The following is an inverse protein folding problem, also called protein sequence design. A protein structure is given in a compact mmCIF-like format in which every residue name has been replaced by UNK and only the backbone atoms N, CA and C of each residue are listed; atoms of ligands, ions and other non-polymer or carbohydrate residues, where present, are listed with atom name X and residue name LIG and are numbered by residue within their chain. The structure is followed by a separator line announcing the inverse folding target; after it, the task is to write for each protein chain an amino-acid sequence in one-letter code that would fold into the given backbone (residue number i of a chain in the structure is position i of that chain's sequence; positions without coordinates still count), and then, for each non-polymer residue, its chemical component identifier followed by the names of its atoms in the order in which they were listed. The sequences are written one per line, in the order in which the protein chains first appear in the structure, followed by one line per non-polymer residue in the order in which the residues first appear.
data_IF_156615641049
#
_entry.id   IF_156615641049
#
_cell.length_a   1.000
_cell.length_b   1.000
_cell.length_c   1.000
_cell.angle_alpha   90.00
_cell.angle_beta   90.00
_cell.angle_gamma   90.00
#
_symmetry.space_group_name_H-M   'P 1'
#
loop_
_entity.id
_entity.type
_entity.pdbx_description
1 polymer ?
#
# COMPACT_ATOMS: atom_id res chain seq x y z
N UNK A 1 42.38 -0.01 44.80
CA UNK A 1 43.37 -0.40 43.62
C UNK A 1 43.02 -1.96 43.64
N UNK A 2 42.12 -2.24 42.51
CA UNK A 2 41.76 -3.51 41.84
C UNK A 2 41.75 -4.19 42.76
N UNK A 3 40.37 -4.76 43.92
CA UNK A 3 39.79 -5.85 44.78
C UNK A 3 39.24 -6.87 43.74
N UNK A 4 40.13 -7.83 43.41
CA UNK A 4 39.15 -9.08 42.06
C UNK A 4 38.17 -9.59 42.23
N UNK A 5 37.36 -8.96 41.13
CA UNK A 5 35.67 -9.51 41.02
C UNK A 5 35.46 -11.04 41.11
N UNK A 6 35.90 -11.80 42.01
CA UNK A 6 35.58 -13.27 41.90
C UNK A 6 34.40 -13.13 41.15
N UNK A 7 34.53 -13.96 40.19
CA UNK A 7 33.29 -14.45 39.28
C UNK A 7 32.35 -15.44 40.16
N UNK A 8 31.01 -15.24 40.59
CA UNK A 8 30.17 -16.36 41.42
C UNK A 8 30.04 -17.37 41.08
N UNK A 9 29.82 -17.39 39.33
CA UNK A 9 29.94 -18.29 38.45
C UNK A 9 30.84 -19.54 38.87
N UNK A 10 32.31 -19.13 39.18
CA UNK A 10 33.53 -19.35 38.75
C UNK A 10 33.63 -20.53 40.32
N UNK A 11 33.09 -19.96 41.27
CA UNK A 11 33.20 -20.35 42.51
C UNK A 11 32.01 -21.42 42.58
N UNK A 12 31.05 -21.19 42.12
CA UNK A 12 30.06 -22.23 41.91
C UNK A 12 30.17 -23.44 41.64
N UNK A 13 30.54 -23.33 39.98
CA UNK A 13 31.77 -24.54 39.55
C UNK A 13 32.35 -25.21 40.04
N UNK A 14 33.14 -24.78 41.02
CA UNK A 14 34.77 -25.42 41.94
C UNK A 14 33.79 -26.45 43.08
N UNK A 15 32.67 -25.67 43.57
CA UNK A 15 31.88 -26.58 44.92
C UNK A 15 31.13 -27.22 44.45
N UNK A 16 30.63 -27.74 43.19
CA UNK A 16 29.86 -28.82 42.57
C UNK A 16 30.69 -30.10 42.79
N UNK A 17 32.16 -30.31 42.43
CA UNK A 17 32.42 -31.49 41.97
C UNK A 17 33.25 -32.77 43.61
N UNK A 18 32.65 -32.02 45.13
CA UNK A 18 33.07 -32.93 46.02
C UNK A 18 31.92 -33.32 46.66
N UNK A 19 30.88 -33.76 46.23
CA UNK A 19 29.53 -34.77 47.45
C UNK A 19 28.62 -35.64 46.34
N UNK A 20 29.52 -36.61 45.97
CA UNK A 20 28.94 -37.54 45.05
C UNK A 20 28.84 -38.93 46.40
N UNK A 21 27.56 -38.18 47.68
CA UNK A 21 27.71 -39.93 48.51
C UNK A 21 26.08 -39.84 48.54
N UNK A 22 25.10 -40.26 48.01
CA UNK A 22 23.76 -40.78 48.10
C UNK A 22 22.90 -39.34 47.74
N UNK A 23 22.65 -38.93 46.50
CA UNK A 23 21.46 -38.14 46.08
C UNK A 23 20.37 -39.05 45.83
N UNK A 24 19.25 -39.34 46.24
CA UNK A 24 18.10 -39.49 46.07
C UNK A 24 17.46 -38.68 45.82
N UNK A 25 16.52 -39.11 44.50
CA UNK A 25 16.40 -38.33 43.37
C UNK A 25 15.38 -37.14 43.22
N UNK A 26 16.24 -36.07 43.73
CA UNK A 26 15.81 -34.55 43.08
C UNK A 26 16.05 -34.38 41.80
N UNK A 27 16.42 -34.75 40.95
CA UNK A 27 17.09 -34.23 39.18
C UNK A 27 15.83 -34.71 38.35
N UNK A 28 14.87 -35.85 39.05
CA UNK A 28 13.55 -35.83 38.56
C UNK A 28 12.31 -34.62 38.55
N UNK A 29 12.65 -34.58 39.65
CA UNK A 29 11.48 -33.14 40.18
C UNK A 29 11.93 -31.69 39.67
N UNK A 30 13.07 -31.40 39.25
CA UNK A 30 14.13 -30.25 38.36
C UNK A 30 12.94 -30.21 36.64
N UNK A 31 13.19 -31.56 36.07
CA UNK A 31 13.17 -31.57 35.12
C UNK A 31 11.43 -31.42 35.08
N UNK A 32 10.72 -31.85 35.90
CA UNK A 32 9.34 -31.66 36.01
C UNK A 32 8.76 -30.42 36.06
N UNK A 33 9.45 -29.67 37.12
CA UNK A 33 9.01 -28.29 37.48
C UNK A 33 9.72 -27.39 36.44
N UNK A 34 10.88 -27.63 35.46
CA UNK A 34 11.39 -26.93 33.97
C UNK A 34 9.78 -27.08 32.89
N UNK A 35 9.69 -28.57 32.80
CA UNK A 35 8.45 -28.69 32.12
C UNK A 35 7.17 -27.86 32.29
N UNK A 36 6.64 -27.44 33.01
CA UNK A 36 6.10 -26.77 33.52
C UNK A 36 6.11 -25.46 33.44
N UNK A 37 6.91 -24.95 33.67
CA UNK A 37 7.57 -22.83 33.98
C UNK A 37 7.65 -22.82 32.52
N UNK A 38 8.00 -23.84 31.50
CA UNK A 38 7.91 -23.63 30.14
C UNK A 38 6.52 -24.00 29.55
N UNK A 39 5.71 -24.86 29.81
CA UNK A 39 4.31 -24.67 29.16
C UNK A 39 3.31 -23.61 29.95
N UNK A 40 3.99 -23.07 31.13
CA UNK A 40 3.19 -21.70 31.65
C UNK A 40 4.00 -20.43 30.99
N UNK A 41 5.41 -20.17 30.45
CA UNK A 41 5.59 -19.43 29.76
C UNK A 41 5.15 -19.35 28.46
N UNK A 42 4.93 -20.45 27.57
CA UNK A 42 4.28 -19.95 26.16
C UNK A 42 2.51 -19.95 26.44
N UNK A 43 2.35 -20.25 27.93
CA UNK A 43 0.78 -19.80 27.92
C UNK A 43 0.84 -18.58 28.19
N UNK A 44 1.52 -17.92 28.79
CA UNK A 44 1.25 -16.07 29.22
C UNK A 44 1.71 -15.74 27.83
N UNK A 45 3.19 -16.10 26.93
CA UNK A 45 3.03 -15.28 25.95
C UNK A 45 1.93 -15.55 24.69
N UNK A 46 1.15 -17.01 24.78
CA UNK A 46 -0.07 -16.61 23.76
C UNK A 46 -0.87 -16.03 23.99
N UNK A 47 -0.87 -15.51 25.54
CA UNK A 47 -2.15 -14.72 25.68
C UNK A 47 -1.79 -13.17 25.75
N UNK A 48 -0.28 -12.88 25.71
CA UNK A 48 0.35 -11.16 25.29
C UNK A 48 -0.17 -11.63 23.65
N UNK A 49 0.63 -12.11 23.21
CA UNK A 49 0.08 -12.30 21.59
C UNK A 49 -1.65 -11.88 21.31
N UNK A 50 -2.08 -12.63 21.90
CA UNK A 50 -3.72 -12.48 21.65
C UNK A 50 -4.00 -11.09 22.10
N UNK A 51 -3.45 -10.69 23.05
CA UNK A 51 -4.41 -9.43 23.63
C UNK A 51 -3.53 -8.59 22.59
N UNK A 52 -2.42 -8.86 22.46
CA UNK A 52 -1.88 -7.86 21.09
C UNK A 52 -2.67 -7.56 20.08
N UNK A 53 -3.21 -8.70 19.49
CA UNK A 53 -4.00 -8.65 18.41
C UNK A 53 -5.31 -8.34 18.90
N UNK A 54 -6.07 -8.42 19.58
CA UNK A 54 -6.83 -7.90 19.99
C UNK A 54 -6.98 -6.46 19.55
N UNK A 55 -6.20 -6.21 20.43
CA UNK A 55 -5.49 -4.16 20.42
C UNK A 55 -5.56 -3.96 18.94
N UNK A 56 -5.27 -4.72 18.43
CA UNK A 56 -4.59 -4.23 16.82
C UNK A 56 -5.87 -4.12 16.28
N UNK A 57 -6.51 -5.23 16.45
CA UNK A 57 -7.89 -5.82 15.61
C UNK A 57 -9.15 -4.53 16.21
N UNK A 58 -9.09 -4.09 17.24
CA UNK A 58 -10.05 -2.82 18.05
C UNK A 58 -9.66 -1.56 17.24
N UNK A 59 -8.43 -0.89 17.25
CA UNK A 59 -7.54 -0.26 16.56
C UNK A 59 -8.18 -0.26 15.16
N UNK A 60 -7.87 -1.28 13.92
CA UNK A 60 -8.36 -1.34 12.92
C UNK A 60 -9.67 -1.26 12.37
N UNK A 61 -10.61 -1.97 13.75
CA UNK A 61 -12.28 -1.86 13.56
C UNK A 61 -12.86 0.15 13.94
N UNK A 62 -11.83 0.58 14.76
CA UNK A 62 -12.19 1.99 14.96
C UNK A 62 -11.52 2.64 13.72
N UNK A 63 -10.66 2.33 12.94
CA UNK A 63 -9.97 3.26 11.60
C UNK A 63 -11.19 2.42 10.45
N UNK A 64 -11.67 1.78 10.47
CA UNK A 64 -12.46 1.66 9.49
C UNK A 64 -13.73 2.08 9.39
N UNK A 65 -14.16 2.35 10.86
CA UNK A 65 -15.52 3.06 11.49
C UNK A 65 -15.48 4.17 10.90
N UNK A 66 -14.26 4.82 11.23
CA UNK A 66 -13.74 6.85 10.76
C UNK A 66 -14.15 6.84 9.49
N UNK A 67 -13.12 5.60 8.35
CA UNK A 67 -13.29 5.40 6.99
C UNK A 67 -14.42 5.79 6.81
N UNK A 68 -15.64 5.01 7.48
CA UNK A 68 -16.58 4.88 6.30
C UNK A 68 -17.70 5.76 6.91
N UNK A 69 -17.52 6.94 7.77
CA UNK A 69 -18.40 8.23 7.89
C UNK A 69 -17.87 9.22 6.67
N UNK A 70 -16.43 8.91 6.78
CA UNK A 70 -15.64 9.44 4.77
C UNK A 70 -16.49 9.43 3.34
N UNK A 71 -16.18 7.77 3.46
CA UNK A 71 -16.76 7.19 2.23
C UNK A 71 -18.96 6.89 2.45
N UNK A 72 -19.45 6.69 3.27
CA UNK A 72 -20.97 6.63 3.08
C UNK A 72 -21.45 7.65 2.59
N UNK A 73 -21.23 8.79 2.38
CA UNK A 73 -21.59 9.74 1.11
C UNK A 73 -21.82 9.61 -0.33
N UNK A 74 -21.19 8.95 -0.59
CA UNK A 74 -21.01 8.57 -1.88
C UNK A 74 -21.63 7.44 -2.73
N UNK A 75 -22.12 6.82 -1.19
CA UNK A 75 -23.60 5.69 -1.38
C UNK A 75 -24.98 6.59 -1.61
N UNK A 76 -24.78 7.96 -1.87
CA UNK A 76 -25.99 8.58 -1.86
C UNK A 76 -25.83 9.61 -2.94
N UNK A 77 -26.55 9.47 -4.11
CA UNK A 77 -27.35 10.10 -5.62
C UNK A 77 -27.85 11.37 -5.58
N UNK A 78 -27.51 11.79 -4.31
CA UNK A 78 -28.15 13.10 -4.10
C UNK A 78 -26.75 14.07 -3.52
N UNK A 79 -26.10 13.40 -2.64
CA UNK A 79 -24.84 13.79 -2.65
C UNK A 79 -23.97 13.96 -4.06
N UNK A 80 -23.51 12.93 -4.49
CA UNK A 80 -22.91 12.67 -5.77
C UNK A 80 -22.61 13.60 -7.13
N UNK A 81 -24.40 13.88 -6.87
CA UNK A 81 -24.48 15.19 -8.21
C UNK A 81 -24.00 16.36 -7.52
N UNK A 82 -23.96 16.71 -6.21
CA UNK A 82 -23.35 18.21 -5.71
C UNK A 82 -21.95 18.37 -5.60
N UNK A 83 -21.61 16.98 -5.10
CA UNK A 83 -19.70 16.84 -4.41
C UNK A 83 -18.90 17.34 -5.48
N UNK A 84 -18.23 18.29 -4.91
CA UNK A 84 -17.19 18.88 -5.74
C UNK A 84 -15.65 17.80 -5.50
N UNK A 85 -15.09 18.24 -6.16
CA UNK A 85 -14.10 17.18 -6.61
C UNK A 85 -12.99 16.55 -5.23
N UNK A 86 -13.19 17.69 -4.09
CA UNK A 86 -12.27 17.45 -3.26
C UNK A 86 -12.89 16.41 -2.06
N UNK A 87 -14.60 16.83 -2.34
CA UNK A 87 -15.49 16.04 -1.34
C UNK A 87 -14.99 14.44 -2.14
N UNK A 88 -15.34 14.22 -3.02
CA UNK A 88 -14.91 12.87 -4.15
C UNK A 88 -13.94 12.24 -4.01
N UNK A 89 -12.48 13.44 -4.23
CA UNK A 89 -11.46 12.91 -3.66
C UNK A 89 -11.25 11.59 -1.75
N UNK A 90 -11.86 13.04 -1.06
CA UNK A 90 -11.77 12.54 -0.10
C UNK A 90 -12.50 10.66 0.01
N UNK A 91 -14.03 11.07 0.06
CA UNK A 91 -14.43 9.76 -0.34
C UNK A 91 -13.57 8.48 -0.81
N UNK A 92 -12.85 9.43 -2.25
CA UNK A 92 -12.40 7.75 -2.85
C UNK A 92 -11.43 7.46 -2.01
N UNK A 93 -10.54 8.09 -1.52
CA UNK A 93 -9.19 7.57 -0.69
C UNK A 93 -9.74 6.83 0.73
N UNK A 94 -10.99 7.35 0.90
CA UNK A 94 -11.49 6.83 2.10
C UNK A 94 -11.74 5.24 2.53
N UNK A 95 -12.44 5.25 0.92
CA UNK A 95 -12.90 3.82 0.34
C UNK A 95 -11.91 2.73 0.08
N UNK A 96 -11.21 3.16 -0.62
CA UNK A 96 -9.50 2.21 -1.42
C UNK A 96 -9.54 1.66 -0.61
N UNK A 97 -9.12 1.78 0.73
CA UNK A 97 -8.33 0.38 1.44
C UNK A 97 -9.38 -0.81 1.87
N UNK A 98 -10.70 -0.48 2.02
CA UNK A 98 -11.65 -1.53 2.45
C UNK A 98 -12.39 -1.91 0.87
N UNK A 99 -11.95 -1.31 -0.08
CA UNK A 99 -13.41 -2.11 -1.19
C UNK A 99 -12.76 -3.47 -1.89
N UNK A 100 -12.02 -3.90 -1.37
CA UNK A 100 -11.49 -5.94 -1.28
C UNK A 100 -12.76 -6.51 0.05
N UNK A 101 -12.79 -5.84 1.08
CA UNK A 101 -13.81 -6.43 2.02
C UNK A 101 -14.77 -5.70 1.96
N UNK A 102 -15.29 -4.78 1.89
CA UNK A 102 -16.64 -4.26 1.62
C UNK A 102 -17.35 -3.83 0.65
N UNK A 103 -18.22 -4.53 0.12
CA UNK A 103 -19.13 -3.59 -1.04
C UNK A 103 -19.58 -2.35 -1.32
N UNK A 104 -19.77 -1.83 0.40
CA UNK A 104 -20.37 -1.12 -0.18
C UNK A 104 -19.24 0.49 0.23
N UNK A 105 -18.04 -0.08 0.64
CA UNK A 105 -16.97 0.98 -0.26
C UNK A 105 -16.67 0.51 -1.76
N UNK A 106 -16.51 -1.03 -1.70
CA UNK A 106 -16.44 -0.99 -3.30
C UNK A 106 -17.70 0.07 -3.88
N UNK A 107 -18.44 0.13 -4.04
CA UNK A 107 -19.50 0.74 -4.33
C UNK A 107 -19.52 2.43 -4.55
N UNK A 108 -19.12 2.72 -3.19
CA UNK A 108 -18.62 3.65 -3.12
C UNK A 108 -17.27 4.74 -3.91
N UNK A 109 -16.55 3.87 -4.17
CA UNK A 109 -14.98 3.68 -4.63
C UNK A 109 -15.38 3.86 -6.54
N UNK A 110 -16.07 3.27 -6.89
CA UNK A 110 -16.99 3.20 -8.43
C UNK A 110 -17.43 4.13 -8.13
N UNK A 111 -18.61 4.68 -7.80
CA UNK A 111 -19.15 6.15 -7.69
C UNK A 111 -18.44 7.20 -7.65
N UNK A 112 -17.41 7.18 -6.90
CA UNK A 112 -16.66 8.55 -6.55
C UNK A 112 -15.60 8.53 -8.24
N UNK A 113 -15.38 7.49 -8.61
CA UNK A 113 -14.52 7.10 -10.05
C UNK A 113 -15.64 8.11 -11.02
N UNK A 114 -17.01 7.37 -10.98
CA UNK A 114 -17.63 7.73 -12.37
C UNK A 114 -18.20 9.40 -12.20
N UNK A 115 -18.01 10.04 -10.79
CA UNK A 115 -18.08 11.19 -10.83
C UNK A 115 -17.17 12.28 -11.35
N UNK A 116 -15.53 11.77 -10.57
CA UNK A 116 -14.23 11.97 -10.96
C UNK A 116 -14.43 12.10 -12.88
N UNK A 117 -14.75 11.11 -13.52
CA UNK A 117 -14.45 10.87 -14.88
C UNK A 117 -15.47 12.37 -15.05
N UNK A 118 -16.70 12.77 -14.62
CA UNK A 118 -17.32 13.98 -15.00
C UNK A 118 -16.72 15.18 -14.93
N UNK A 119 -15.95 15.39 -13.66
CA UNK A 119 -15.56 16.64 -13.37
C UNK A 119 -14.65 16.73 -14.03
N UNK A 120 -13.41 15.57 -13.86
CA UNK A 120 -11.84 15.97 -14.76
C UNK A 120 -12.03 14.97 -16.08
N UNK A 121 -12.58 14.65 -17.10
CA UNK A 121 -12.38 13.65 -17.59
C UNK A 121 -11.18 13.55 -18.35
N UNK A 122 -10.14 14.42 -18.58
CA UNK A 122 -8.66 14.52 -18.70
C UNK A 122 -7.73 13.54 -18.21
N UNK A 123 -7.94 13.76 -17.18
CA UNK A 123 -7.07 13.25 -15.83
C UNK A 123 -8.09 11.96 -15.67
N UNK A 124 -8.75 11.71 -15.48
CA UNK A 124 -9.40 10.17 -15.52
C UNK A 124 -9.40 9.35 -17.01
N UNK A 125 -9.26 10.14 -18.05
CA UNK A 125 -8.84 8.91 -19.43
C UNK A 125 -7.49 8.36 -19.01
N UNK A 126 -6.44 9.30 -18.68
CA UNK A 126 -5.32 8.95 -18.51
C UNK A 126 -5.18 7.46 -17.39
N UNK A 127 -5.83 7.75 -16.37
CA UNK A 127 -6.25 6.43 -15.04
C UNK A 127 -6.56 5.32 -15.42
N UNK A 128 -7.78 5.56 -16.45
CA UNK A 128 -8.26 4.30 -16.93
C UNK A 128 -7.16 3.80 -18.10
N UNK A 129 -6.19 4.44 -18.82
CA UNK A 129 -5.32 3.69 -19.53
C UNK A 129 -4.59 3.40 -18.50
N UNK A 130 -4.21 3.39 -17.19
CA UNK A 130 -2.93 3.25 -16.59
C UNK A 130 -4.06 2.17 -15.76
N UNK A 131 -5.32 1.65 -15.91
CA UNK A 131 -5.93 0.93 -14.87
C UNK A 131 -5.96 -0.26 -16.00
N UNK A 132 -5.88 -0.22 -17.46
CA UNK A 132 -5.69 -0.82 -18.48
C UNK A 132 -3.99 -1.83 -18.65
N UNK A 133 -3.07 -1.18 -18.69
CA UNK A 133 -1.81 -1.39 -18.67
C UNK A 133 -1.76 -1.95 -17.13
N UNK A 134 -2.82 -2.65 -16.21
CA UNK A 134 -2.36 -2.93 -15.09
C UNK A 134 -1.92 -2.50 -13.62
N UNK A 135 -2.16 -0.92 -14.18
CA UNK A 135 -1.74 -0.25 -12.67
C UNK A 135 -2.99 -0.49 -11.58
N UNK A 136 -2.68 -0.85 -10.54
CA UNK A 136 -3.62 -0.65 -8.88
C UNK A 136 -4.18 0.79 -9.18
N UNK A 137 -5.51 0.88 -8.67
CA UNK A 137 -6.30 2.20 -8.36
C UNK A 137 -5.04 3.25 -7.70
N UNK A 138 -4.76 2.72 -6.57
CA UNK A 138 -3.80 3.86 -6.38
C UNK A 138 -2.71 4.38 -6.75
N UNK A 139 -1.80 3.29 -7.16
CA UNK A 139 -0.73 3.61 -8.47
C UNK A 139 -1.16 4.79 -9.38
N UNK A 140 -2.11 4.36 -10.23
CA UNK A 140 -2.98 5.12 -11.14
C UNK A 140 -2.98 6.45 -10.52
N UNK A 141 -3.99 6.33 -9.77
CA UNK A 141 -4.76 7.30 -9.24
C UNK A 141 -3.64 8.63 -8.46
N UNK A 142 -1.95 8.05 -7.89
CA UNK A 142 -1.34 9.11 -7.55
C UNK A 142 -0.70 9.86 -8.77
N UNK A 143 -0.40 8.92 -9.80
CA UNK A 143 0.13 9.11 -11.25
C UNK A 143 -0.61 10.36 -11.95
N UNK A 144 -1.89 10.15 -12.02
CA UNK A 144 -2.89 11.20 -12.79
C UNK A 144 -3.35 12.30 -11.40
N UNK A 145 -2.84 12.85 -10.20
CA UNK A 145 -2.94 13.52 -9.00
C UNK A 145 -2.71 14.96 -9.78
N UNK A 146 -1.22 15.21 -10.22
CA UNK A 146 -0.96 16.48 -10.62
C UNK A 146 -2.31 16.72 -11.63
N UNK A 147 -2.75 16.25 -12.41
CA UNK A 147 -3.55 16.40 -13.64
C UNK A 147 -4.90 17.46 -13.03
N UNK A 148 -5.21 17.05 -11.68
CA UNK A 148 -6.46 17.52 -10.90
C UNK A 148 -6.25 19.06 -11.10
N UNK A 149 -4.91 20.26 -11.00
CA UNK A 149 -5.11 21.12 -10.42
C UNK A 149 -4.56 21.85 -11.99
N UNK A 150 -5.12 20.76 -13.00
CA UNK A 150 -5.37 21.96 -14.26
C UNK A 150 -6.68 22.08 -14.65
N UNK A 151 -6.91 22.80 -15.55
CA UNK A 151 -8.38 22.81 -16.11
C UNK A 151 -8.97 21.62 -16.57
N UNK A 152 -10.23 21.36 -15.95
CA UNK A 152 -10.61 20.42 -16.41
C UNK A 152 -10.63 19.72 -18.07
N UNK A 153 -10.78 20.77 -18.52
CA UNK A 153 -11.09 20.12 -20.41
C UNK A 153 -10.06 21.55 -20.70
N UNK A 154 -8.48 21.51 -20.74
CA UNK A 154 -7.31 21.79 -21.53
C UNK A 154 -7.64 22.19 -23.04
N UNK A 155 -8.72 21.36 -23.45
CA UNK A 155 -9.57 22.03 -25.03
C UNK A 155 -10.77 22.90 -25.09
N UNK A 156 -10.58 24.08 -24.31
CA UNK A 156 -11.72 24.86 -24.12
C UNK A 156 -11.24 25.88 -25.66
N UNK A 157 -12.14 25.75 -26.95
CA UNK A 157 -12.34 26.34 -28.10
C UNK A 157 -11.46 26.48 -28.98
N UNK A 158 -11.75 25.51 -29.71
CA UNK A 158 -11.57 25.17 -31.67
C UNK A 158 -11.12 23.73 -31.55
N UNK A 159 -11.61 23.16 -32.39
CA UNK A 159 -11.09 21.84 -33.00
C UNK A 159 -9.69 22.04 -33.22
N UNK A 160 -9.37 20.70 -33.35
CA UNK A 160 -7.62 20.57 -33.69
C UNK A 160 -7.68 21.29 -35.49
N UNK A 161 -7.04 22.36 -35.84
CA UNK A 161 -6.71 22.33 -37.35
C UNK A 161 -6.83 21.00 -38.30
N UNK A 162 -8.10 20.61 -39.05
CA UNK A 162 -7.96 19.57 -40.02
C UNK A 162 -6.47 19.63 -40.51
N UNK A 163 -5.57 18.63 -40.05
CA UNK A 163 -4.58 18.21 -40.68
C UNK A 163 -4.87 17.49 -42.03
N UNK A 164 -4.42 18.35 -43.52
CA UNK A 164 -4.42 17.48 -44.40
C UNK A 164 -4.09 16.57 -44.51
N UNK A 165 -5.03 15.82 -45.16
CA UNK A 165 -4.62 14.45 -45.69
C UNK A 165 -3.21 14.01 -46.15
N UNK A 166 -2.33 13.49 -45.79
CA UNK A 166 -0.78 13.74 -46.62
C UNK A 166 -0.80 13.12 -47.51
N UNK A 167 -0.69 13.59 -48.86
CA UNK A 167 -0.97 13.59 -50.34
C UNK A 167 -0.94 12.04 -50.02
N UNK A 168 -1.87 11.14 -51.00
CA UNK A 168 -1.44 9.61 -51.68
C UNK A 168 0.19 9.60 -51.76
N UNK A 169 1.17 9.34 -51.27
CA UNK A 169 2.58 8.63 -51.36
C UNK A 169 2.85 9.89 -52.80
N UNK A 170 3.52 10.74 -52.46
CA UNK A 170 4.48 12.04 -53.46
C UNK A 170 5.13 10.89 -53.43
N UNK A 171 5.38 10.02 -54.14
CA UNK A 171 6.39 9.46 -55.45
C UNK A 171 7.39 11.12 -55.01
N UNK A 172 8.76 10.84 -54.35
CA UNK A 172 9.50 12.14 -54.78
C UNK A 172 10.10 11.14 -55.77
N UNK A 173 9.62 11.84 -56.89
CA UNK A 173 10.05 11.68 -58.32
C UNK A 173 11.57 11.81 -58.70
N UNK A 174 12.71 11.37 -57.96
CA UNK A 174 13.78 11.35 -58.18
C UNK A 174 14.28 12.46 -58.63
N UNK A 175 14.22 13.91 -57.35
CA UNK A 175 14.56 15.18 -56.99
C UNK A 175 16.42 14.42 -57.00
N UNK A 176 17.22 14.85 -57.93
CA UNK A 176 18.65 14.37 -57.16
C UNK A 176 19.07 15.16 -56.10
N UNK A 177 18.89 14.47 -55.46
CA UNK A 177 19.96 14.75 -53.93
C UNK A 177 21.26 14.81 -54.30
N UNK A 178 21.83 16.22 -54.52
CA UNK A 178 23.02 16.46 -55.32
C UNK A 178 23.91 15.82 -54.42
N UNK A 179 24.44 15.21 -53.13
CA UNK A 179 25.10 14.63 -52.37
C UNK A 179 25.29 13.44 -52.13
N UNK A 180 25.76 12.43 -52.76
CA UNK A 180 25.92 11.41 -51.93
C UNK A 180 27.17 11.10 -50.93
N UNK A 181 26.58 10.94 -49.81
CA UNK A 181 27.62 10.51 -48.32
C UNK A 181 29.06 9.73 -48.81
N UNK A 182 29.79 9.59 -49.52
CA UNK A 182 30.40 8.58 -50.11
C UNK A 182 32.17 9.94 -49.67
N UNK A 183 31.88 10.98 -49.18
CA UNK A 183 33.38 11.70 -49.19
C UNK A 183 33.02 12.12 -47.60
N UNK A 184 33.22 10.71 -46.56
CA UNK A 184 33.88 11.60 -45.56
C UNK A 184 34.76 9.96 -44.97
N UNK A 185 35.41 9.15 -45.03
CA UNK A 185 36.48 8.06 -44.80
C UNK A 185 37.72 8.29 -45.74
N UNK A 186 38.64 9.22 -45.63
CA UNK A 186 40.01 8.91 -45.76
C UNK A 186 40.52 7.25 -45.76
#
# INVERSE_FOLDING_TARGET
MNDHYADPLREAAAHGMQKVVQVTPTAAAAVQVWLHVKAQRVREQAERERQAADALRTKQRAAHRAARLQWLPANDPAWLRTADLLQVSRAWGAALPYATNDPGAERALLRCESRLRELHPYAMNRYDRLRVEGHTPEAAMREVTPLFAREPCPRTGYPAPVRPQLPPVVRLAQEDFPHTIDKVVE
#
